data_IF_989524929927
#
_entry.id   IF_989524929927
#
_cell.length_a   1.000
_cell.length_b   1.000
_cell.length_c   1.000
_cell.angle_alpha   90.00
_cell.angle_beta   90.00
_cell.angle_gamma   90.00
#
_symmetry.space_group_name_H-M   'P 1'
#
loop_
_entity.id
_entity.type
_entity.pdbx_description
1 polymer ?
#
# COMPACT_ATOMS: atom_id res chain seq x y z
N UNK A 1 -27.08 -13.82 21.65
CA UNK A 1 -26.74 -12.84 21.03
C UNK A 1 -25.23 -13.19 20.94
N UNK A 2 -24.33 -14.27 21.20
CA UNK A 2 -22.74 -13.57 20.90
C UNK A 2 -22.34 -14.41 19.80
N UNK A 3 -22.87 -15.34 19.29
CA UNK A 3 -21.82 -15.87 17.63
C UNK A 3 -21.51 -14.95 16.71
N UNK A 4 -21.95 -13.74 16.52
CA UNK A 4 -21.40 -12.75 15.80
C UNK A 4 -20.29 -12.10 16.43
N UNK A 5 -20.48 -11.70 17.67
CA UNK A 5 -18.94 -10.72 18.23
C UNK A 5 -17.75 -11.87 18.39
N UNK A 6 -18.06 -12.99 18.48
CA UNK A 6 -17.20 -13.82 17.77
C UNK A 6 -16.46 -14.35 16.71
N UNK A 7 -17.47 -13.88 15.82
CA UNK A 7 -16.97 -14.55 14.26
C UNK A 7 -16.35 -13.42 13.25
N UNK A 8 -16.55 -12.08 14.14
CA UNK A 8 -16.14 -10.37 13.98
C UNK A 8 -14.56 -10.54 14.49
N UNK A 9 -14.54 -11.13 15.70
CA UNK A 9 -13.11 -10.97 16.69
C UNK A 9 -12.23 -12.37 15.89
N UNK A 10 -12.76 -13.21 15.31
CA UNK A 10 -12.29 -14.35 14.28
C UNK A 10 -11.51 -13.58 12.95
N UNK A 11 -12.67 -13.29 12.19
CA UNK A 11 -12.22 -12.40 11.14
C UNK A 11 -11.26 -11.32 11.18
N UNK A 12 -11.43 -10.38 12.22
CA UNK A 12 -10.34 -9.15 12.59
C UNK A 12 -9.00 -9.83 13.10
N UNK A 13 -9.23 -10.87 13.53
CA UNK A 13 -7.83 -11.95 13.80
C UNK A 13 -7.09 -12.30 12.54
N UNK A 14 -7.70 -12.93 11.54
CA UNK A 14 -7.32 -13.29 10.18
C UNK A 14 -6.78 -12.56 9.67
N UNK A 15 -7.40 -11.20 9.09
CA UNK A 15 -6.87 -9.99 8.72
C UNK A 15 -5.62 -9.22 8.86
N UNK A 16 -5.60 -9.03 10.31
CA UNK A 16 -4.44 -9.01 11.31
C UNK A 16 -3.18 -9.81 10.77
N UNK A 17 -3.88 -10.62 11.00
CA UNK A 17 -2.89 -12.11 11.10
C UNK A 17 -2.51 -12.07 9.27
N UNK A 18 -3.12 -12.39 8.41
CA UNK A 18 -2.36 -12.19 6.95
C UNK A 18 -1.77 -10.92 6.86
N UNK A 19 -1.96 -9.54 6.83
CA UNK A 19 -1.22 -8.69 6.59
C UNK A 19 0.46 -8.93 7.49
N UNK A 20 0.02 -8.90 8.66
CA UNK A 20 1.46 -9.44 9.58
C UNK A 20 2.52 -10.77 8.69
N UNK A 21 1.91 -11.66 8.09
CA UNK A 21 2.02 -12.73 7.43
C UNK A 21 2.80 -12.55 6.10
N UNK A 22 1.88 -11.61 5.57
CA UNK A 22 2.73 -10.60 4.16
C UNK A 22 3.76 -10.09 4.33
N UNK A 23 4.19 -9.26 5.63
CA UNK A 23 5.27 -8.28 6.22
C UNK A 23 6.16 -9.28 6.15
N UNK A 24 5.91 -11.04 6.95
CA UNK A 24 7.14 -11.88 7.30
C UNK A 24 7.52 -12.66 6.25
N UNK A 25 6.62 -12.90 5.06
CA UNK A 25 6.81 -13.69 3.73
C UNK A 25 8.12 -12.72 3.48
N UNK A 26 7.81 -11.49 3.02
CA UNK A 26 8.06 -10.22 2.13
C UNK A 26 9.89 -10.09 2.95
N UNK A 27 9.59 -9.91 4.17
CA UNK A 27 10.94 -9.98 4.72
C UNK A 27 11.69 -11.07 4.99
N UNK A 28 11.47 -12.59 5.15
CA UNK A 28 11.96 -13.51 5.05
C UNK A 28 12.49 -14.25 3.19
N UNK A 29 11.53 -13.60 2.16
CA UNK A 29 12.04 -13.61 1.00
C UNK A 29 13.29 -12.44 0.83
N UNK A 30 13.28 -11.37 1.48
CA UNK A 30 14.52 -10.54 1.60
C UNK A 30 15.56 -10.97 2.01
N UNK A 31 15.50 -12.15 3.21
CA UNK A 31 16.63 -12.38 3.91
C UNK A 31 17.25 -13.45 3.48
N UNK A 32 16.64 -14.23 2.68
CA UNK A 32 16.81 -15.46 1.84
C UNK A 32 17.42 -15.21 0.38
N UNK A 33 16.80 -14.55 -0.19
CA UNK A 33 17.86 -13.92 -1.14
C UNK A 33 18.93 -13.05 -1.02
N UNK A 34 19.04 -12.60 -0.02
CA UNK A 34 20.27 -12.14 0.81
C UNK A 34 21.55 -13.17 0.75
N UNK A 35 20.67 -14.32 1.12
CA UNK A 35 21.52 -15.36 1.75
C UNK A 35 21.91 -16.50 0.34
N UNK A 36 21.43 -15.82 -0.77
CA UNK A 36 21.96 -16.87 -1.93
C UNK A 36 22.56 -15.96 -2.29
N UNK A 37 22.68 -14.81 -2.29
CA UNK A 37 23.71 -13.55 -3.28
C UNK A 37 25.08 -13.84 -2.49
N UNK A 38 25.40 -14.91 -1.09
CA UNK A 38 26.48 -14.80 -0.39
C UNK A 38 27.63 -15.98 -0.45
N UNK A 39 26.86 -17.06 -1.17
CA UNK A 39 27.48 -18.23 -1.84
C UNK A 39 28.05 -18.11 -2.75
N UNK A 40 28.54 -17.10 -3.45
CA UNK A 40 29.43 -17.18 -4.57
C UNK A 40 30.45 -16.38 -5.28
N UNK A 41 30.82 -15.59 -3.85
CA UNK A 41 32.25 -14.67 -4.17
C UNK A 41 33.48 -15.24 -3.29
N UNK A 42 33.94 -16.59 -3.24
CA UNK A 42 35.06 -17.16 -2.80
C UNK A 42 35.28 -18.16 -3.55
N UNK A 43 36.08 -17.96 -4.47
CA UNK A 43 36.91 -18.70 -5.51
C UNK A 43 37.10 -18.46 -6.99
N UNK A 44 37.67 -17.18 -6.58
CA UNK A 44 38.24 -17.32 -8.31
C UNK A 44 39.53 -15.61 -7.69
N UNK A 45 40.20 -15.78 -6.99
CA UNK A 45 41.25 -14.60 -6.86
C UNK A 45 42.82 -15.11 -6.58
N UNK A 46 43.08 -15.74 -7.57
CA UNK A 46 44.36 -15.81 -7.79
C UNK A 46 44.76 -16.03 -9.76
N UNK A 47 45.64 -15.52 -10.07
CA UNK A 47 46.07 -14.56 -11.37
C UNK A 47 45.65 -13.42 -12.14
N UNK A 48 45.63 -12.51 -11.38
CA UNK A 48 45.52 -10.85 -11.94
C UNK A 48 45.72 -10.09 -11.49
N UNK A 49 46.38 -10.16 -10.63
CA UNK A 49 47.30 -9.24 -9.48
C UNK A 49 48.12 -8.34 -9.77
N UNK A 50 48.87 -7.76 -11.05
CA UNK A 50 49.92 -7.62 -11.88
C UNK A 50 50.02 -6.29 -12.70
N UNK A 51 48.89 -6.08 -13.64
CA UNK A 51 48.87 -5.46 -15.00
C UNK A 51 48.00 -4.48 -14.99
N UNK A 52 47.61 -4.15 -13.85
CA UNK A 52 46.55 -2.67 -14.36
C UNK A 52 46.39 -1.93 -13.16
N UNK A 53 47.40 -1.37 -12.03
CA UNK A 53 47.58 -0.46 -11.14
C UNK A 53 48.24 1.10 -12.19
N UNK A 54 48.02 1.11 -12.97
CA UNK A 54 48.83 2.43 -13.62
C UNK A 54 48.31 3.32 -14.82
N UNK A 55 46.47 2.87 -14.78
CA UNK A 55 45.81 3.52 -15.89
C UNK A 55 44.42 4.02 -14.52
N UNK A 56 44.37 5.51 -14.68
CA UNK A 56 42.83 5.75 -14.29
C UNK A 56 42.91 6.28 -12.49
N UNK A 57 43.93 7.12 -12.02
CA UNK A 57 43.58 8.03 -10.88
C UNK A 57 42.34 9.42 -11.55
N UNK A 58 41.21 8.96 -11.50
CA UNK A 58 39.98 10.00 -11.86
C UNK A 58 39.09 9.04 -10.54
N UNK A 59 38.22 10.23 -9.79
CA UNK A 59 37.13 9.87 -8.83
C UNK A 59 35.99 9.82 -9.43
N UNK A 60 35.74 8.92 -10.66
CA UNK A 60 34.88 8.48 -11.42
C UNK A 60 33.51 7.97 -10.63
N UNK A 61 32.74 9.15 -10.27
CA UNK A 61 31.96 8.59 -9.22
C UNK A 61 31.03 7.30 -10.01
N UNK A 62 31.23 5.98 -10.04
CA UNK A 62 30.51 4.95 -11.04
C UNK A 62 28.74 5.40 -10.17
N UNK A 63 28.11 5.64 -10.85
CA UNK A 63 26.66 5.51 -10.40
C UNK A 63 26.32 4.30 -9.59
N UNK A 64 26.22 4.22 -8.32
CA UNK A 64 26.09 3.10 -7.46
C UNK A 64 24.94 2.50 -8.44
N UNK A 65 25.28 1.13 -9.08
CA UNK A 65 24.30 0.21 -10.05
C UNK A 65 22.92 -0.22 -9.16
N UNK A 66 22.33 0.76 -9.13
CA UNK A 66 20.54 0.63 -8.30
C UNK A 66 19.91 -1.04 -9.76
N UNK A 67 20.80 -1.64 -8.39
CA UNK A 67 20.11 -3.12 -9.26
C UNK A 67 19.08 -3.58 -9.73
N UNK A 68 18.98 -4.18 -11.10
CA UNK A 68 17.96 -3.74 -11.88
C UNK A 68 16.69 -4.51 -10.94
N UNK A 69 15.88 -3.33 -11.24
CA UNK A 69 14.36 -3.86 -10.49
C UNK A 69 13.80 -4.96 -10.97
N UNK A 70 13.71 -6.14 -11.29
CA UNK A 70 12.57 -6.97 -11.57
C UNK A 70 11.41 -6.98 -11.70
N UNK A 71 10.91 -6.71 -12.64
CA UNK A 71 9.50 -6.03 -12.95
C UNK A 71 8.69 -7.25 -13.05
N UNK A 72 8.33 -7.49 -11.86
CA UNK A 72 7.07 -8.50 -12.08
C UNK A 72 5.67 -8.28 -12.86
N UNK A 73 5.29 -6.91 -13.49
CA UNK A 73 4.30 -6.40 -14.07
C UNK A 73 3.96 -4.96 -14.09
N UNK A 74 2.66 -4.56 -14.55
CA UNK A 74 2.19 -3.44 -15.33
C UNK A 74 1.21 -3.07 -14.32
N UNK A 75 1.07 -2.08 -13.90
CA UNK A 75 -0.07 -1.36 -13.53
C UNK A 75 -0.36 -0.12 -14.92
N UNK A 76 -1.51 0.70 -14.81
CA UNK A 76 -2.11 1.37 -15.67
C UNK A 76 -3.03 2.65 -15.02
N UNK A 77 -2.21 3.65 -15.51
CA UNK A 77 -2.96 5.06 -14.64
C UNK A 77 -4.43 4.99 -15.37
N UNK A 78 -5.48 5.12 -14.87
CA UNK A 78 -6.97 5.02 -15.02
C UNK A 78 -7.24 5.81 -16.04
N UNK A 79 -7.00 7.33 -15.78
CA UNK A 79 -7.19 8.53 -16.77
C UNK A 79 -6.14 8.62 -17.99
N UNK A 80 -5.45 8.07 -17.79
CA UNK A 80 -3.85 8.69 -18.86
C UNK A 80 -3.22 7.26 -19.40
N UNK A 81 -3.84 6.73 -18.94
CA UNK A 81 -3.30 5.01 -19.63
C UNK A 81 -1.65 5.11 -19.37
N UNK A 82 -1.22 5.57 -18.84
CA UNK A 82 0.51 5.87 -18.47
C UNK A 82 0.89 4.52 -17.51
N UNK A 83 1.73 3.73 -18.13
CA UNK A 83 2.17 2.46 -17.51
C UNK A 83 3.10 2.68 -16.10
N UNK A 84 2.92 2.06 -14.73
CA UNK A 84 3.86 1.90 -14.11
C UNK A 84 3.81 0.29 -13.55
N UNK A 85 5.38 0.40 -13.54
CA UNK A 85 5.64 -1.24 -13.24
C UNK A 85 5.71 -1.31 -11.52
N UNK A 86 5.57 -2.49 -11.24
CA UNK A 86 5.40 -3.13 -10.15
C UNK A 86 6.94 -4.43 -10.18
N UNK A 87 7.37 -4.50 -8.83
CA UNK A 87 8.43 -5.28 -8.72
C UNK A 87 7.91 -6.58 -8.61
N UNK A 88 8.10 -7.78 -8.79
CA UNK A 88 8.34 -9.13 -8.93
C UNK A 88 7.97 -9.07 -7.49
N UNK A 89 8.66 -8.55 -5.96
CA UNK A 89 8.39 -8.62 -5.27
C UNK A 89 6.71 -8.57 -4.46
N UNK A 90 5.88 -7.41 -5.05
CA UNK A 90 4.59 -7.32 -4.80
C UNK A 90 4.44 -7.27 -5.37
N UNK A 91 3.95 -8.06 -6.80
CA UNK A 91 3.35 -7.93 -8.26
C UNK A 91 2.05 -9.20 -7.82
N UNK A 92 2.44 -10.40 -7.57
CA UNK A 92 2.09 -11.78 -7.01
C UNK A 92 1.10 -11.73 -5.49
N UNK A 93 1.44 -10.59 -5.08
CA UNK A 93 0.95 -10.24 -3.50
C UNK A 93 -0.37 -8.99 -3.65
N UNK A 94 -0.04 -8.39 -4.70
CA UNK A 94 -1.09 -7.73 -5.14
C UNK A 94 -2.26 -7.80 -5.76
N UNK A 95 -1.96 -9.38 -6.64
CA UNK A 95 -3.18 -9.96 -7.49
C UNK A 95 -3.68 -11.02 -6.06
N UNK A 96 -2.92 -11.97 -5.43
CA UNK A 96 -3.64 -12.32 -3.77
C UNK A 96 -4.81 -11.55 -3.16
N UNK A 97 -4.13 -10.18 -3.19
CA UNK A 97 -4.98 -9.12 -2.11
C UNK A 97 -6.05 -9.01 -3.03
N UNK A 98 -5.98 -8.56 -4.17
CA UNK A 98 -7.12 -8.16 -5.15
C UNK A 98 -8.07 -9.52 -5.37
N UNK A 99 -7.60 -10.68 -5.04
CA UNK A 99 -7.93 -11.92 -5.27
C UNK A 99 -8.87 -11.91 -7.45
N UNK A 100 -7.36 -11.69 -7.56
CA UNK A 100 -7.45 -11.60 -9.13
C UNK A 100 -6.08 -12.60 -10.14
N UNK A 101 -6.61 -13.20 -11.03
CA UNK A 101 -5.78 -13.80 -12.11
C UNK A 101 -4.58 -13.09 -12.61
N UNK A 102 -3.89 -13.58 -13.60
CA UNK A 102 -2.25 -12.53 -14.03
C UNK A 102 -2.83 -11.81 -15.19
N UNK A 103 -3.80 -12.63 -15.60
CA UNK A 103 -4.93 -12.23 -16.77
C UNK A 103 -5.30 -10.68 -16.78
N UNK A 104 -5.87 -10.34 -15.27
CA UNK A 104 -6.48 -9.06 -14.88
C UNK A 104 -5.64 -8.14 -15.23
N UNK A 105 -6.26 -6.82 -15.58
CA UNK A 105 -5.64 -5.20 -15.83
C UNK A 105 -5.37 -4.98 -14.73
N UNK A 106 -4.30 -4.51 -13.98
CA UNK A 106 -4.24 -4.15 -12.74
C UNK A 106 -4.34 -2.11 -13.17
N UNK A 107 -4.97 -1.33 -12.59
CA UNK A 107 -5.36 -0.26 -12.65
C UNK A 107 -4.61 0.66 -11.33
N UNK A 108 -4.31 1.77 -11.42
CA UNK A 108 -3.69 2.71 -10.24
C UNK A 108 -4.26 4.07 -10.29
N UNK A 109 -4.26 4.95 -8.91
CA UNK A 109 -4.48 6.00 -9.57
C UNK A 109 -3.23 6.29 -7.62
N UNK A 110 -2.33 7.82 -8.36
CA UNK A 110 -1.59 8.01 -7.30
C UNK A 110 -3.02 9.00 -6.11
N UNK A 111 -1.98 8.41 -4.52
CA UNK A 111 -2.68 9.27 -3.41
C UNK A 111 -2.54 10.43 -3.39
N UNK A 112 -2.85 11.60 -2.88
CA UNK A 112 -3.10 13.00 -3.02
C UNK A 112 -1.96 13.13 -2.06
N UNK A 113 -2.30 13.10 -0.95
CA UNK A 113 -1.07 12.99 0.14
C UNK A 113 0.05 12.29 1.35
N UNK A 114 -0.21 10.76 0.16
CA UNK A 114 1.03 10.29 0.33
C UNK A 114 1.69 9.42 -0.77
N UNK A 115 2.99 9.06 -0.58
CA UNK A 115 3.20 8.14 -1.46
C UNK A 115 2.84 6.87 -1.84
N UNK A 116 1.82 7.11 -1.53
CA UNK A 116 1.08 4.88 -1.88
C UNK A 116 0.29 5.19 -3.46
N UNK A 117 -0.08 4.19 -3.84
CA UNK A 117 -0.62 4.31 -5.11
C UNK A 117 -1.83 3.17 -4.84
N UNK A 118 -2.92 4.09 -5.23
CA UNK A 118 -4.23 3.07 -4.80
C UNK A 118 -4.63 2.18 -6.02
N UNK A 119 -4.37 1.31 -5.88
CA UNK A 119 -4.75 -0.20 -7.32
C UNK A 119 -6.01 -1.31 -7.05
N UNK A 120 -6.50 -1.39 -8.04
CA UNK A 120 -8.10 -2.39 -8.31
C UNK A 120 -7.60 -2.72 -9.99
N UNK A 121 -8.58 -3.49 -10.01
CA UNK A 121 -8.87 -4.32 -11.55
C UNK A 121 -9.69 -3.63 -12.03
N UNK A 122 -10.36 -2.92 -11.44
CA UNK A 122 -11.72 -1.94 -12.33
C UNK A 122 -12.88 -3.05 -12.79
N UNK A 123 -13.36 -4.10 -11.93
CA UNK A 123 -14.42 -4.28 -11.77
C UNK A 123 -15.08 -3.44 -11.97
N UNK A 124 -16.26 -3.64 -13.16
CA UNK A 124 -17.27 -2.60 -13.37
C UNK A 124 -18.47 -2.24 -12.35
N UNK A 125 -18.76 -2.23 -11.29
CA UNK A 125 -19.00 -2.66 -10.36
C UNK A 125 -18.43 -1.55 -9.03
N UNK A 126 -19.54 -1.01 -8.37
CA UNK A 126 -19.22 -0.13 -6.70
C UNK A 126 -18.97 -0.84 -5.69
N UNK A 127 -18.27 -2.12 -6.30
CA UNK A 127 -17.29 -3.12 -5.11
C UNK A 127 -15.99 -3.81 -5.21
N UNK A 128 -15.48 -2.93 -5.93
CA UNK A 128 -13.68 -3.29 -6.35
C UNK A 128 -13.21 -3.48 -5.35
N UNK A 129 -12.27 -4.13 -5.17
CA UNK A 129 -11.49 -4.03 -4.08
C UNK A 129 -9.78 -3.37 -4.61
N UNK A 130 -9.62 -2.34 -3.19
CA UNK A 130 -9.19 -1.51 -3.72
C UNK A 130 -8.04 -1.64 -2.35
N UNK A 131 -6.32 -1.55 -2.84
CA UNK A 131 -5.28 -1.62 -2.01
C UNK A 131 -4.98 -0.14 -2.07
N UNK A 132 -3.86 0.50 -0.92
CA UNK A 132 -2.79 0.84 -1.04
C UNK A 132 -1.44 0.34 -1.16
N UNK A 133 -1.08 0.51 -2.05
CA UNK A 133 0.50 0.08 -2.64
C UNK A 133 1.57 1.07 -2.36
N UNK A 134 2.89 0.93 -2.01
CA UNK A 134 4.33 1.70 -1.68
C UNK A 134 4.86 0.00 -2.21
N UNK A 135 5.40 0.91 -3.71
CA UNK A 135 7.07 -0.31 -4.11
C UNK A 135 8.05 1.01 -4.32
N UNK A 136 9.16 0.39 -3.43
CA UNK A 136 10.41 0.79 -3.29
C UNK A 136 11.41 0.27 -4.05
N UNK A 137 10.99 -0.94 -4.67
CA UNK A 137 11.77 -1.71 -5.57
C UNK A 137 12.09 -3.18 -4.48
N UNK A 138 12.97 -2.39 -3.97
CA UNK A 138 13.54 -3.14 -2.16
C UNK A 138 12.61 -3.54 -1.07
N UNK A 139 11.69 -2.79 -1.45
CA UNK A 139 10.61 -2.78 -0.19
C UNK A 139 9.59 -2.12 -0.31
N UNK A 140 7.97 -2.68 0.09
CA UNK A 140 6.97 -2.44 -0.27
C UNK A 140 6.00 -2.19 0.92
N UNK A 141 4.91 -2.42 0.81
CA UNK A 141 3.68 -2.24 1.59
C UNK A 141 2.29 -2.67 0.82
N UNK A 142 1.36 -3.24 1.52
CA UNK A 142 -0.04 -3.76 0.55
C UNK A 142 -0.53 -3.20 1.88
N UNK A 143 -1.74 -2.27 2.04
CA UNK A 143 -2.51 -2.07 2.92
C UNK A 143 -3.96 -2.34 2.06
N UNK A 144 -4.73 -3.41 2.91
CA UNK A 144 -6.32 -3.43 2.21
C UNK A 144 -7.51 -2.29 2.58
N UNK A 145 -7.68 -1.75 1.36
CA UNK A 145 -8.93 -0.79 2.05
C UNK A 145 -9.98 -1.27 1.66
N UNK A 146 -10.19 -2.16 1.21
CA UNK A 146 -12.12 -3.00 0.73
C UNK A 146 -11.89 -2.71 -0.11
N UNK A 147 -13.55 -2.84 -0.31
CA UNK A 147 -14.31 -2.68 -1.63
C UNK A 147 -14.99 -1.42 -1.72
N UNK A 148 -14.39 -0.25 -3.06
CA UNK A 148 -15.46 0.82 -3.27
C UNK A 148 -14.79 1.59 -3.93
N UNK A 149 -14.98 2.71 -4.43
CA UNK A 149 -14.60 3.51 -5.29
C UNK A 149 -13.63 4.90 -4.11
N UNK A 150 -12.62 5.46 -4.01
CA UNK A 150 -12.06 6.33 -3.24
C UNK A 150 -12.44 7.97 -3.82
N UNK A 151 -13.82 8.48 -2.83
CA UNK A 151 -13.95 9.65 -3.31
C UNK A 151 -13.43 10.87 -2.53
N UNK A 152 -12.80 10.77 -1.56
CA UNK A 152 -12.89 12.11 -0.83
C UNK A 152 -10.92 11.55 -0.05
N UNK A 153 -10.23 12.31 0.02
CA UNK A 153 -8.88 12.56 0.60
C UNK A 153 -9.11 13.51 1.55
N UNK A 154 -8.83 13.47 2.99
CA UNK A 154 -9.07 14.89 3.76
C UNK A 154 -7.61 14.58 4.74
N UNK A 155 -6.80 15.12 4.41
CA UNK A 155 -5.12 15.14 5.39
C UNK A 155 -5.63 15.90 6.90
N UNK A 156 -5.14 15.92 7.87
CA UNK A 156 -5.41 15.78 8.82
C UNK A 156 -4.72 17.50 9.19
N UNK A 157 -4.86 17.85 10.62
CA UNK A 157 -3.84 19.20 10.54
C UNK A 157 -2.37 19.12 10.90
N UNK A 158 -2.29 18.18 11.28
CA UNK A 158 -0.72 18.25 11.97
C UNK A 158 -0.17 17.21 10.25
N UNK A 159 -0.70 16.67 9.35
CA UNK A 159 -0.31 16.02 7.88
C UNK A 159 0.40 14.63 8.53
N UNK A 160 -0.27 13.79 9.46
CA UNK A 160 0.41 12.64 9.98
C UNK A 160 -0.53 11.62 9.36
N UNK A 161 -2.24 11.91 9.50
CA UNK A 161 -3.09 11.04 8.80
C UNK A 161 -4.14 11.59 7.65
N UNK A 162 -4.23 10.77 6.76
CA UNK A 162 -5.39 10.74 5.91
C UNK A 162 -6.73 10.05 6.39
N UNK A 163 -7.50 10.94 6.40
CA UNK A 163 -9.02 10.05 6.15
C UNK A 163 -9.19 10.14 4.75
N UNK A 164 -9.77 8.82 4.12
CA UNK A 164 -10.29 7.90 3.27
C UNK A 164 -11.83 8.22 3.31
N UNK A 165 -12.67 8.24 2.02
CA UNK A 165 -14.25 8.01 1.88
C UNK A 165 -14.03 6.88 0.65
N UNK A 166 -14.45 5.68 1.00
CA UNK A 166 -14.85 4.44 -0.23
C UNK A 166 -15.86 4.85 -0.33
N UNK A 167 -16.85 4.75 -1.22
CA UNK A 167 -17.93 4.50 -1.91
C UNK A 167 -18.58 3.19 -2.39
N UNK A 168 -19.16 2.67 -1.65
CA UNK A 168 -19.74 1.65 -2.38
C UNK A 168 -21.20 1.40 -2.88
N UNK A 169 -21.73 0.69 -3.62
CA UNK A 169 -22.81 0.73 -3.88
C UNK A 169 -24.08 1.37 -3.41
N UNK A 170 -23.80 1.90 -2.29
CA UNK A 170 -25.09 2.25 -1.54
C UNK A 170 -24.49 3.23 -0.41
N UNK A 171 -23.39 3.15 0.63
CA UNK A 171 -22.97 3.35 1.85
C UNK A 171 -21.43 4.27 1.35
N UNK A 172 -20.88 4.85 2.20
CA UNK A 172 -19.78 5.31 2.04
C UNK A 172 -18.95 4.78 3.60
N UNK A 173 -17.67 4.45 2.90
CA UNK A 173 -16.96 3.79 4.52
C UNK A 173 -16.03 4.39 4.76
N UNK A 174 -15.38 4.99 6.07
CA UNK A 174 -13.82 5.64 6.37
C UNK A 174 -12.93 4.79 6.55
N UNK A 175 -11.92 5.20 5.80
CA UNK A 175 -10.46 4.23 6.47
C UNK A 175 -9.39 5.92 6.30
N UNK A 176 -8.38 5.17 7.03
CA UNK A 176 -7.33 6.35 7.35
C UNK A 176 -6.16 5.74 7.14
N UNK A 177 -5.55 6.71 7.26
CA UNK A 177 -3.63 5.76 6.28
C UNK A 177 -3.17 6.64 7.12
N UNK A 178 -1.98 6.32 7.73
CA UNK A 178 -0.82 7.48 8.06
C UNK A 178 0.20 7.90 7.05
N UNK A 179 0.37 9.09 7.14
CA UNK A 179 1.33 9.86 5.78
C UNK A 179 3.34 9.15 6.00
N UNK A 180 3.30 8.34 7.19
CA UNK A 180 4.69 7.53 7.35
C UNK A 180 4.34 6.00 7.14
N UNK A 181 4.90 5.26 7.59
CA UNK A 181 5.39 3.75 7.66
C UNK A 181 4.13 2.97 8.47
N UNK A 182 3.76 3.87 9.15
CA UNK A 182 2.80 3.02 10.23
C UNK A 182 1.41 2.51 9.75
N UNK A 183 1.51 1.26 9.63
CA UNK A 183 0.45 0.06 9.09
C UNK A 183 -1.09 -0.38 10.62
N UNK A 184 -0.72 -0.03 11.23
CA UNK A 184 -1.62 -0.25 12.52
C UNK A 184 -2.36 1.04 12.18
N UNK A 185 -3.37 0.91 11.41
CA UNK A 185 -4.07 2.34 11.08
C UNK A 185 -5.79 2.18 11.96
N UNK A 186 -5.67 3.06 12.09
CA UNK A 186 -7.28 3.29 12.84
C UNK A 186 -8.51 2.35 12.14
N UNK A 187 -9.25 1.81 12.43
CA UNK A 187 -10.80 1.58 11.91
C UNK A 187 -12.19 2.28 12.39
N UNK A 188 -12.96 2.25 11.62
CA UNK A 188 -14.20 2.56 11.94
C UNK A 188 -15.33 1.89 11.25
N UNK A 189 -15.66 0.39 12.04
CA UNK A 189 -16.41 0.14 11.46
C UNK A 189 -17.71 0.19 10.88
N UNK A 190 -18.40 1.95 10.70
CA UNK A 190 -19.30 1.88 10.49
C UNK A 190 -19.82 2.46 8.89
N UNK A 191 -20.89 1.94 8.01
CA UNK A 191 -21.21 2.12 7.58
C UNK A 191 -22.27 4.09 7.53
N UNK A 192 -21.81 4.54 6.34
CA UNK A 192 -22.09 5.99 6.47
C UNK A 192 -23.30 6.25 5.33
N UNK A 193 -24.54 7.10 5.25
CA UNK A 193 -24.95 7.31 3.99
C UNK A 193 -23.86 8.39 3.30
N UNK A 194 -24.29 8.59 2.17
CA UNK A 194 -23.36 9.12 1.09
C UNK A 194 -22.71 10.75 1.83
N UNK A 195 -21.24 10.67 1.62
CA UNK A 195 -20.36 11.59 2.59
C UNK A 195 -20.54 12.61 1.21
N UNK A 196 -20.84 13.80 1.96
CA UNK A 196 -20.47 14.85 0.85
C UNK A 196 -19.58 15.68 1.05
N UNK A 197 -18.61 15.70 2.23
CA UNK A 197 -17.57 16.44 3.14
C UNK A 197 -16.88 15.87 4.09
N UNK A 198 -15.58 15.88 4.12
CA UNK A 198 -14.98 15.88 5.52
C UNK A 198 -13.87 16.63 6.01
N UNK A 199 -14.14 17.51 7.13
CA UNK A 199 -13.65 18.09 7.80
C UNK A 199 -12.78 17.91 8.87
N UNK A 200 -11.83 17.70 9.01
CA UNK A 200 -10.80 17.65 10.24
C UNK A 200 -11.23 19.22 11.63
N UNK A 201 -11.72 18.22 12.42
CA UNK A 201 -12.00 19.68 13.79
C UNK A 201 -10.83 19.59 14.44
N UNK A 202 -10.01 18.52 14.64
CA UNK A 202 -8.57 17.98 15.40
C UNK A 202 -8.03 17.16 14.76
N UNK A 203 -6.92 17.09 15.40
CA UNK A 203 -5.98 15.64 14.94
C UNK A 203 -6.55 14.21 15.39
N UNK A 204 -7.60 14.12 16.07
CA UNK A 204 -8.57 13.33 16.59
C UNK A 204 -9.66 12.91 16.27
N UNK A 205 -10.27 14.25 15.49
CA UNK A 205 -11.74 14.21 15.35
C UNK A 205 -12.12 14.78 13.88
N UNK A 206 -12.78 14.22 13.28
CA UNK A 206 -13.55 14.89 12.13
C UNK A 206 -14.67 15.08 12.43
N UNK A 207 -15.34 15.44 11.01
CA UNK A 207 -17.07 16.62 11.05
C UNK A 207 -17.25 15.58 9.60
N UNK A 208 -18.13 14.97 9.37
CA UNK A 208 -18.87 14.28 7.98
C UNK A 208 -20.44 15.36 7.93
N UNK A 209 -20.06 15.94 6.45
CA UNK A 209 -21.44 16.45 6.10
C UNK A 209 -22.02 15.34 5.26
N UNK A 210 -23.00 15.12 5.46
CA UNK A 210 -23.86 13.34 4.38
C UNK A 210 -24.48 14.82 3.53
N UNK A 211 -24.67 14.02 2.30
CA UNK A 211 -25.80 14.54 1.09
C UNK A 211 -26.83 14.82 1.69
N UNK A 212 -27.51 14.61 3.04
CA UNK A 212 -28.69 14.84 3.25
C UNK A 212 -28.65 16.30 4.16
N UNK A 213 -27.34 16.82 4.30
CA UNK A 213 -26.72 18.08 4.99
C UNK A 213 -26.56 17.30 6.12
N UNK A 214 -27.33 16.40 7.01
CA UNK A 214 -26.94 15.86 8.44
C UNK A 214 -25.46 16.37 8.66
N UNK A 215 -24.99 16.85 9.75
CA UNK A 215 -23.67 16.30 10.68
C UNK A 215 -23.15 15.27 11.25
N UNK A 216 -22.29 15.03 10.91
CA UNK A 216 -21.91 13.65 12.34
C UNK A 216 -20.65 13.93 12.36
N UNK A 217 -20.25 13.92 13.85
CA UNK A 217 -18.67 14.10 14.64
C UNK A 217 -18.52 12.72 14.47
N UNK A 218 -16.96 12.68 14.48
CA UNK A 218 -16.31 11.30 14.47
C UNK A 218 -15.18 11.58 15.11
N UNK A 219 -14.77 10.55 16.70
CA UNK A 219 -13.62 10.60 17.27
C UNK A 219 -12.74 9.25 16.63
N UNK A 220 -11.94 9.24 16.14
CA UNK A 220 -10.48 8.57 15.56
C UNK A 220 -10.31 7.83 17.35
N UNK A 221 -10.31 6.56 17.59
CA UNK A 221 -9.58 5.50 18.47
C UNK A 221 -8.55 5.75 18.56
N UNK A 222 -7.43 5.36 17.47
CA UNK A 222 -6.42 5.49 18.17
C UNK A 222 -5.62 6.36 17.15
N UNK A 223 -5.48 8.00 17.61
CA UNK A 223 -4.43 8.58 16.91
C UNK A 223 -2.80 8.62 17.65
N UNK A 224 -2.12 8.30 16.37
CA UNK A 224 -0.80 8.23 16.79
C UNK A 224 0.12 9.59 16.64
N UNK A 225 0.37 10.06 17.94
CA UNK A 225 1.37 11.76 17.75
C UNK A 225 2.93 11.73 17.39
#
# INVERSE_FOLDING_TARGET
MNNIREKLQQKMGDTSKQEQRVQVRVKKRLAKKKWLNFKWVGSVASLAACLLIIFFILPDHKPQQQGAVEIGGVMFDEKTGHEKAISDLLYDEVLASLNVTKEEKLFYTPARYTDYTYVTTHCQTTNCRILALRDNAKTGSIYNLGSGTIKIEALSPDKKMVALVLRTKKQDTLRFMYTNDITDHPEIPEYFPQIKKVKWLSNAKIQLTLNSGKKEIITIPRYYK
#
